data_IF_647138583699
#
_entry.id   IF_647138583699
#
_cell.length_a   1.000
_cell.length_b   1.000
_cell.length_c   1.000
_cell.angle_alpha   90.00
_cell.angle_beta   90.00
_cell.angle_gamma   90.00
#
_symmetry.space_group_name_H-M   'P 1'
#
loop_
_entity.id
_entity.type
_entity.pdbx_description
1 polymer ?
#
# COMPACT_ATOMS: atom_id res chain seq x y z
N UNK A 1 -1.78 8.76 -8.38
CA UNK A 1 -2.52 7.50 -8.26
C UNK A 1 -3.61 7.15 -8.63
N UNK A 2 -4.51 8.33 -7.86
CA UNK A 2 -6.35 8.88 -8.78
C UNK A 2 -6.30 8.02 -10.07
N UNK A 3 -5.81 8.74 -10.77
CA UNK A 3 -6.24 8.50 -12.78
C UNK A 3 -6.01 7.08 -12.87
N UNK A 4 -5.04 6.46 -12.65
CA UNK A 4 -4.65 5.12 -12.83
C UNK A 4 -5.75 4.04 -12.13
N UNK A 5 -6.45 4.59 -11.12
CA UNK A 5 -7.04 3.33 -10.18
C UNK A 5 -8.61 4.16 -10.30
N UNK A 6 -9.09 5.34 -10.55
CA UNK A 6 -10.18 5.47 -10.88
C UNK A 6 -11.03 4.46 -11.32
N UNK A 7 -12.60 4.42 -10.54
CA UNK A 7 -13.51 3.27 -11.55
C UNK A 7 -13.21 1.65 -11.18
N UNK A 8 -11.90 1.46 -10.82
CA UNK A 8 -11.91 0.20 -10.21
C UNK A 8 -12.37 -0.34 -8.77
N UNK A 9 -13.23 0.53 -8.40
CA UNK A 9 -13.78 0.26 -7.39
C UNK A 9 -12.98 -0.90 -5.91
N UNK A 10 -11.85 -0.69 -5.96
CA UNK A 10 -10.52 -1.20 -4.59
C UNK A 10 -11.43 -0.86 -3.50
N UNK A 11 -11.23 -1.57 -2.57
CA UNK A 11 -11.91 -1.20 -0.85
C UNK A 11 -10.72 -1.28 0.05
N UNK A 12 -11.22 -1.03 0.98
CA UNK A 12 -10.51 -0.73 2.17
C UNK A 12 -9.71 -2.15 2.27
N UNK A 13 -10.85 -3.45 2.46
CA UNK A 13 -10.30 -4.24 2.95
C UNK A 13 -8.87 -4.54 1.66
N UNK A 14 -9.39 -4.76 0.62
CA UNK A 14 -8.09 -4.72 -0.45
C UNK A 14 -7.54 -3.73 -0.08
N UNK A 15 -6.71 -2.62 -0.01
CA UNK A 15 -6.19 -2.09 0.15
C UNK A 15 -5.42 -2.53 2.08
N UNK A 16 -5.85 -2.89 2.66
CA UNK A 16 -5.26 -3.47 4.19
C UNK A 16 -4.81 -4.72 3.65
N UNK A 17 -5.25 -5.46 2.97
CA UNK A 17 -4.46 -6.77 2.47
C UNK A 17 -3.30 -6.31 1.50
N UNK A 18 -3.31 -5.22 0.59
CA UNK A 18 -1.98 -5.05 -0.27
C UNK A 18 -0.83 -4.23 1.15
N UNK A 19 -1.24 -3.51 1.80
CA UNK A 19 -0.06 -3.11 2.88
C UNK A 19 0.33 -4.57 3.09
N UNK A 20 -0.24 -5.65 3.83
CA UNK A 20 0.16 -6.73 4.41
C UNK A 20 1.31 -7.47 3.61
N UNK A 21 0.86 -7.23 2.34
CA UNK A 21 1.63 -8.29 1.05
C UNK A 21 2.85 -7.00 0.96
N UNK A 22 2.63 -5.85 1.19
CA UNK A 22 3.97 -5.07 0.97
C UNK A 22 5.25 -5.13 1.54
N UNK A 23 4.47 -5.03 2.95
CA UNK A 23 5.50 -5.31 4.30
C UNK A 23 5.74 -6.47 3.90
N UNK A 24 5.27 -8.08 3.50
CA UNK A 24 5.88 -8.93 3.71
C UNK A 24 7.20 -9.20 2.61
N UNK A 25 6.85 -8.62 1.37
CA UNK A 25 7.62 -8.70 0.36
C UNK A 25 9.00 -7.67 0.46
N UNK A 26 8.89 -6.49 1.59
CA UNK A 26 9.95 -5.98 2.24
C UNK A 26 10.95 -6.92 2.61
N UNK A 27 10.14 -7.44 3.84
CA UNK A 27 10.71 -8.34 5.04
C UNK A 27 11.63 -9.46 4.22
N UNK A 28 10.60 -10.54 3.25
CA UNK A 28 11.49 -11.11 2.06
C UNK A 28 12.38 -10.93 1.26
N UNK A 29 13.19 -9.09 0.68
CA UNK A 29 13.78 -8.96 0.41
C UNK A 29 14.96 -8.34 1.82
N UNK A 30 14.83 -8.56 2.74
CA UNK A 30 15.80 -8.22 3.82
C UNK A 30 15.85 -6.46 3.99
N UNK A 31 14.73 -6.06 3.41
CA UNK A 31 15.02 -4.37 3.80
C UNK A 31 14.67 -4.31 5.21
N UNK A 32 15.70 -3.20 5.50
CA UNK A 32 15.87 -2.91 6.94
C UNK A 32 14.48 -2.55 7.70
N UNK A 33 14.71 -1.98 9.01
CA UNK A 33 12.84 -1.73 9.46
C UNK A 33 12.68 -0.71 9.48
N UNK A 34 13.89 0.56 9.37
CA UNK A 34 13.74 2.04 8.74
C UNK A 34 12.90 2.31 7.93
N UNK A 35 14.00 1.49 6.61
CA UNK A 35 13.48 1.93 5.24
C UNK A 35 12.02 1.22 4.99
N UNK A 36 11.18 -0.24 5.66
CA UNK A 36 10.29 -0.69 5.39
C UNK A 36 9.14 0.22 5.99
N UNK A 37 9.49 0.64 7.42
CA UNK A 37 8.54 1.87 8.06
C UNK A 37 8.15 3.09 7.03
N UNK A 38 9.15 3.43 6.63
CA UNK A 38 9.50 4.85 5.92
C UNK A 38 8.44 4.86 4.14
N UNK A 39 8.75 3.04 3.66
CA UNK A 39 8.08 2.56 2.47
C UNK A 39 6.43 2.96 3.14
N UNK A 40 6.27 1.93 3.78
CA UNK A 40 4.41 1.96 4.12
C UNK A 40 3.95 3.10 4.33
N UNK A 41 4.76 4.01 5.37
CA UNK A 41 3.94 5.46 5.31
C UNK A 41 4.02 6.18 4.68
N UNK A 42 4.93 6.14 3.70
CA UNK A 42 4.83 6.79 2.34
C UNK A 42 3.72 6.14 0.92
N UNK A 43 3.70 5.04 1.44
CA UNK A 43 2.30 4.11 0.48
C UNK A 43 1.22 4.55 1.15
N UNK A 44 1.10 4.78 2.05
CA UNK A 44 -0.05 4.55 2.79
C UNK A 44 -0.64 5.92 2.65
N UNK A 45 0.02 7.24 1.74
CA UNK A 45 -0.37 8.25 1.95
C UNK A 45 -0.95 8.31 0.69
N UNK A 46 -1.09 7.26 -0.68
CA UNK A 46 -1.99 7.16 -1.75
C UNK A 46 -2.73 6.38 -1.38
N UNK A 47 -3.72 5.71 0.07
CA UNK A 47 -4.83 5.08 0.03
C UNK A 47 -5.79 6.34 -0.41
N UNK A 48 -5.94 7.55 -0.05
CA UNK A 48 -6.96 8.27 -0.16
C UNK A 48 -7.20 8.93 -2.07
N UNK A 49 -6.40 8.19 -2.66
CA UNK A 49 -6.10 8.29 -4.26
C UNK A 49 -6.64 7.01 -4.64
N UNK A 50 -6.72 5.71 -3.84
CA UNK A 50 -6.66 4.51 -4.74
C UNK A 50 -8.38 3.55 -4.13
N UNK A 51 -8.56 4.05 -2.94
CA UNK A 51 -9.62 3.39 -2.40
C UNK A 51 -11.01 4.02 -2.62
N UNK A 52 -12.02 3.66 -3.36
CA UNK A 52 -13.33 4.26 -3.44
C UNK A 52 -14.68 3.75 -2.61
N UNK A 53 -14.39 2.30 -1.65
CA UNK A 53 -15.49 1.79 -1.14
C UNK A 53 -14.85 1.28 0.10
#
# INVERSE_FOLDING_TARGET
MKTAHAGLGITEAEWNANMQYAAAALAKNGIGEAEKTDFLALFERYRHDIVEA
#
